data_IF_862670641014
#
_entry.id   IF_862670641014
#
_cell.length_a   1.000
_cell.length_b   1.000
_cell.length_c   1.000
_cell.angle_alpha   90.00
_cell.angle_beta   90.00
_cell.angle_gamma   90.00
#
_symmetry.space_group_name_H-M   'P 1'
#
loop_
_entity.id
_entity.type
_entity.pdbx_description
1 polymer ?
#
# COMPACT_ATOMS: atom_id res chain seq x y z
N UNK A 1 7.41 13.27 -0.95
CA UNK A 1 7.45 12.74 0.12
C UNK A 1 8.90 12.18 0.07
N UNK A 2 9.70 12.49 1.39
CA UNK A 2 11.15 12.07 1.45
C UNK A 2 10.92 10.24 1.85
N UNK A 3 10.49 9.57 0.73
CA UNK A 3 10.35 8.24 0.81
C UNK A 3 12.14 7.47 1.72
N UNK A 4 12.77 7.82 2.19
CA UNK A 4 13.38 7.37 3.04
C UNK A 4 14.10 8.29 3.93
N UNK A 5 15.18 7.71 4.98
CA UNK A 5 15.55 8.51 6.12
C UNK A 5 16.99 9.30 5.37
N UNK A 6 17.72 8.46 4.65
CA UNK A 6 18.99 8.73 3.98
C UNK A 6 19.13 8.36 2.78
N UNK A 7 19.77 8.99 2.00
CA UNK A 7 19.79 8.21 0.66
C UNK A 7 21.06 9.03 0.04
N UNK A 8 21.86 8.11 -0.22
CA UNK A 8 23.22 8.31 -0.48
C UNK A 8 24.38 7.33 -1.30
N UNK A 9 25.20 7.94 -2.06
CA UNK A 9 25.63 7.21 -3.51
C UNK A 9 26.95 6.75 -3.02
N UNK A 10 27.31 5.58 -3.16
CA UNK A 10 28.90 4.74 -2.18
C UNK A 10 29.70 5.96 -1.73
N UNK A 11 30.44 6.78 -2.58
CA UNK A 11 31.25 7.78 -2.25
C UNK A 11 30.82 8.59 -0.84
N UNK A 12 29.22 9.13 -0.73
CA UNK A 12 28.98 9.99 0.21
C UNK A 12 28.70 9.60 1.45
N UNK A 13 28.39 7.68 1.25
CA UNK A 13 28.17 7.32 2.33
C UNK A 13 29.24 6.90 3.06
N UNK A 14 30.29 6.17 2.23
CA UNK A 14 31.49 6.00 2.93
C UNK A 14 32.41 6.78 3.54
N UNK A 15 32.45 8.46 3.01
CA UNK A 15 33.06 9.27 3.31
C UNK A 15 32.21 10.44 4.63
N UNK A 16 30.63 10.29 4.61
CA UNK A 16 30.33 10.88 6.00
C UNK A 16 30.24 10.63 7.18
N UNK A 17 30.31 11.17 8.08
CA UNK A 17 30.69 10.78 9.43
C UNK A 17 29.49 10.09 9.58
N UNK A 18 29.04 9.03 10.70
CA UNK A 18 28.29 8.22 11.36
C UNK A 18 27.03 9.11 12.09
N UNK A 19 27.53 10.18 12.40
CA UNK A 19 26.30 11.36 13.35
C UNK A 19 25.93 11.79 12.37
N UNK A 20 26.49 12.32 11.00
CA UNK A 20 26.21 13.31 10.13
C UNK A 20 24.90 12.44 9.15
N UNK A 21 25.04 11.17 9.13
CA UNK A 21 24.22 9.88 8.29
C UNK A 21 22.97 10.12 9.74
N UNK A 22 23.13 9.65 10.40
CA UNK A 22 22.15 9.56 11.75
C UNK A 22 20.98 10.61 12.03
N UNK A 23 22.05 11.79 11.90
CA UNK A 23 21.88 13.23 11.81
C UNK A 23 20.42 13.51 11.11
N UNK A 24 20.67 13.25 9.58
CA UNK A 24 19.68 13.52 8.71
C UNK A 24 18.80 12.44 8.86
N UNK A 25 19.23 11.46 9.64
CA UNK A 25 17.61 10.32 9.45
C UNK A 25 17.09 10.20 10.64
N UNK A 26 17.19 11.09 11.51
CA UNK A 26 16.49 11.71 12.71
C UNK A 26 15.41 12.84 12.16
N UNK A 27 16.38 13.70 11.34
CA UNK A 27 15.43 14.85 10.43
C UNK A 27 14.59 14.63 9.82
N UNK A 28 14.40 13.28 8.88
CA UNK A 28 13.70 13.13 7.66
C UNK A 28 12.88 11.98 8.91
N UNK A 29 12.47 11.51 10.15
CA UNK A 29 11.95 10.97 10.44
C UNK A 29 10.63 11.45 10.94
N UNK A 30 9.44 11.71 10.58
CA UNK A 30 8.30 12.37 11.39
C UNK A 30 7.47 12.33 12.90
N UNK A 31 8.21 10.92 13.10
CA UNK A 31 7.86 10.33 14.17
C UNK A 31 8.90 10.48 15.50
N UNK A 32 10.22 11.01 14.96
CA UNK A 32 11.02 11.15 16.02
C UNK A 32 10.66 11.33 17.09
N UNK A 33 10.65 10.17 18.27
CA UNK A 33 10.87 10.46 19.84
C UNK A 33 12.02 10.46 20.37
N UNK A 34 12.74 10.77 20.71
CA UNK A 34 14.56 10.71 21.81
C UNK A 34 14.39 9.00 22.02
N UNK A 35 14.57 7.86 21.42
CA UNK A 35 13.98 6.64 21.56
C UNK A 35 15.95 5.79 21.41
N UNK A 36 16.75 5.83 22.89
CA UNK A 36 18.12 5.74 22.46
C UNK A 36 18.14 4.04 21.66
N UNK A 37 17.78 3.18 21.78
CA UNK A 37 17.84 2.02 21.13
C UNK A 37 17.33 2.05 19.59
N UNK A 38 17.06 3.16 18.99
CA UNK A 38 16.84 3.65 17.62
C UNK A 38 17.68 3.98 16.70
N UNK A 39 18.71 4.99 17.30
CA UNK A 39 19.87 5.41 16.79
C UNK A 39 21.08 4.50 16.96
N UNK A 40 21.14 3.56 18.21
CA UNK A 40 22.24 2.96 18.47
C UNK A 40 22.17 1.61 17.57
N UNK A 41 21.03 0.91 17.04
CA UNK A 41 20.50 0.25 16.21
C UNK A 41 21.12 0.57 14.55
N UNK A 42 20.90 1.97 14.04
CA UNK A 42 20.87 3.07 12.68
C UNK A 42 22.92 3.17 13.66
N UNK A 43 23.51 3.43 14.43
CA UNK A 43 24.91 3.62 13.88
C UNK A 43 25.28 1.91 13.94
N UNK A 44 24.79 0.88 14.37
CA UNK A 44 25.55 -0.19 14.27
C UNK A 44 25.57 -0.50 12.85
N UNK A 45 23.71 -0.36 12.48
CA UNK A 45 23.91 -0.88 10.68
C UNK A 45 25.03 0.42 9.64
N UNK A 46 25.68 1.38 10.20
CA UNK A 46 25.85 2.31 9.26
C UNK A 46 27.63 1.98 9.51
N UNK A 47 28.31 1.34 10.50
CA UNK A 47 29.41 0.60 11.32
C UNK A 47 29.77 -0.84 10.21
N UNK A 48 28.56 -1.48 10.06
CA UNK A 48 28.75 -3.16 9.18
C UNK A 48 28.70 -2.71 8.42
N UNK A 49 27.58 -1.51 7.69
CA UNK A 49 27.47 -1.97 6.26
C UNK A 49 29.29 -0.88 5.73
N UNK A 50 29.77 0.28 6.24
CA UNK A 50 31.24 0.79 5.57
C UNK A 50 31.60 -0.08 5.95
N UNK A 51 32.13 -1.10 7.42
CA UNK A 51 33.00 -2.61 6.83
C UNK A 51 32.82 -2.94 5.91
N UNK A 52 31.56 -3.85 5.87
CA UNK A 52 31.68 -4.60 4.83
C UNK A 52 31.73 -4.50 3.40
N UNK A 53 31.48 -2.81 2.96
CA UNK A 53 31.49 -2.08 1.37
C UNK A 53 33.29 -1.49 1.47
N UNK A 54 33.30 -1.23 2.43
CA UNK A 54 34.59 -0.52 2.45
C UNK A 54 35.86 -0.87 1.02
N UNK A 55 35.88 -2.18 0.50
CA UNK A 55 36.60 -2.75 -0.52
C UNK A 55 35.93 -3.09 -1.49
N UNK A 56 34.32 -2.95 -1.55
CA UNK A 56 33.88 -3.25 -2.77
C UNK A 56 32.69 -2.13 -3.03
N UNK A 57 32.50 -1.33 -4.09
CA UNK A 57 31.72 -0.36 -4.71
C UNK A 57 30.35 -1.03 -5.21
N UNK A 58 29.25 -0.26 -4.50
CA UNK A 58 28.10 -0.30 -4.90
C UNK A 58 27.29 0.86 -5.37
N UNK A 59 26.31 0.88 -5.61
CA UNK A 59 25.94 2.21 -6.36
C UNK A 59 24.99 3.03 -5.24
N UNK A 60 24.60 2.69 -4.71
CA UNK A 60 23.88 3.44 -3.46
C UNK A 60 23.64 2.63 -2.24
N UNK A 61 23.41 3.70 -1.26
CA UNK A 61 22.38 2.89 0.19
C UNK A 61 21.97 4.36 0.31
N UNK A 62 20.50 3.51 0.61
CA UNK A 62 18.99 3.74 1.63
C UNK A 62 18.89 2.95 2.22
N UNK A 63 18.17 4.01 3.55
CA UNK A 63 18.13 3.59 4.81
C UNK A 63 16.53 4.11 5.08
N UNK A 64 15.83 3.11 5.67
CA UNK A 64 14.44 3.31 6.42
C UNK A 64 13.62 3.61 4.89
N UNK A 65 13.43 3.02 4.24
CA UNK A 65 12.56 3.22 2.89
C UNK A 65 11.44 2.83 2.86
N UNK A 66 10.35 3.94 2.95
CA UNK A 66 8.68 3.68 3.10
C UNK A 66 8.54 3.35 1.71
N UNK A 67 7.88 1.43 1.53
CA UNK A 67 7.47 1.38 0.25
C UNK A 67 5.93 1.77 0.06
N UNK A 68 5.75 2.24 -0.75
CA UNK A 68 4.58 3.24 -1.27
C UNK A 68 3.12 2.67 -1.36
N UNK A 69 2.22 2.83 -0.30
CA UNK A 69 1.05 2.65 0.08
C UNK A 69 1.10 1.47 0.88
N UNK A 70 2.28 0.66 1.73
CA UNK A 70 2.45 -0.24 1.96
C UNK A 70 2.19 -0.25 3.85
N UNK A 71 2.58 1.02 4.07
CA UNK A 71 2.55 1.15 5.74
C UNK A 71 4.00 0.15 6.31
N UNK A 72 5.21 0.11 5.50
CA UNK A 72 5.63 -0.69 5.72
C UNK A 72 7.54 -0.05 5.57
N UNK A 73 8.13 -0.35 6.13
CA UNK A 73 9.33 0.39 5.36
C UNK A 73 10.61 -1.07 6.29
N UNK A 74 11.85 -0.86 4.30
CA UNK A 74 12.98 -1.62 4.55
C UNK A 74 14.11 -0.84 5.17
N UNK A 75 14.45 -1.54 6.02
CA UNK A 75 15.88 -0.47 7.08
C UNK A 75 16.93 -0.11 6.16
N UNK A 76 17.52 -1.58 5.21
CA UNK A 76 18.32 -0.80 4.35
C UNK A 76 18.04 -1.34 2.83
N UNK A 77 17.93 -0.51 1.25
CA UNK A 77 18.16 -0.89 -0.01
C UNK A 77 19.33 -0.73 -0.40
N UNK A 78 20.36 -1.74 -0.92
CA UNK A 78 21.00 -1.32 -2.08
C UNK A 78 21.28 -1.95 -3.44
N UNK A 79 22.20 -1.12 -3.86
CA UNK A 79 21.84 -1.20 -5.47
C UNK A 79 23.80 -2.12 -5.83
N UNK A 80 23.57 -2.94 -6.30
CA UNK A 80 24.58 -3.21 -7.24
C UNK A 80 24.24 -4.43 -8.76
N UNK A 81 25.06 -3.79 -9.97
CA UNK A 81 25.10 -4.44 -11.09
C UNK A 81 23.91 -4.73 -11.44
N UNK A 82 22.48 -4.08 -11.30
CA UNK A 82 21.50 -3.77 -12.01
C UNK A 82 20.80 -4.91 -10.78
N UNK A 83 21.12 -4.96 -9.60
CA UNK A 83 20.11 -5.82 -8.64
C UNK A 83 19.88 -5.33 -7.51
N UNK A 84 18.65 -5.22 -6.86
CA UNK A 84 17.97 -4.47 -5.83
C UNK A 84 18.33 -5.32 -4.24
N UNK A 85 19.10 -5.00 -3.14
CA UNK A 85 19.07 -5.93 -2.48
C UNK A 85 18.56 -5.33 -1.11
N UNK A 86 17.32 -6.25 -0.42
CA UNK A 86 16.24 -5.95 0.37
C UNK A 86 17.11 -6.39 1.61
N UNK A 87 17.84 -5.30 2.32
CA UNK A 87 18.36 -5.48 3.70
C UNK A 87 17.41 -5.37 4.95
N UNK A 88 17.02 -6.38 5.90
CA UNK A 88 16.50 -6.64 6.97
C UNK A 88 17.73 -6.83 8.14
N UNK A 89 17.40 -5.90 8.99
CA UNK A 89 18.61 -5.51 10.21
C UNK A 89 17.41 -6.23 11.37
N UNK A 90 18.41 -7.08 11.91
CA UNK A 90 18.54 -7.91 13.52
C UNK A 90 19.51 -7.57 14.24
N UNK A 91 19.57 -6.12 14.97
CA UNK A 91 20.96 -5.68 15.59
C UNK A 91 21.09 -6.35 17.20
N UNK A 92 22.11 -7.71 17.24
CA UNK A 92 22.24 -8.29 18.59
C UNK A 92 21.71 -9.86 18.31
N UNK A 93 20.92 -9.99 17.39
CA UNK A 93 20.84 -11.19 17.31
C UNK A 93 21.29 -12.43 16.85
N UNK A 94 21.55 -13.24 17.71
CA UNK A 94 22.45 -14.81 17.33
C UNK A 94 21.49 -15.85 16.46
N UNK A 95 20.13 -15.42 16.09
CA UNK A 95 19.61 -16.49 15.71
C UNK A 95 18.82 -15.54 13.86
N UNK A 96 19.01 -16.43 12.77
CA UNK A 96 17.94 -16.47 11.90
C UNK A 96 16.60 -17.12 12.03
N UNK A 97 15.42 -16.21 12.66
CA UNK A 97 14.15 -16.41 12.81
C UNK A 97 13.71 -16.45 11.80
N UNK A 98 12.41 -17.11 11.60
CA UNK A 98 11.71 -17.61 10.23
C UNK A 98 10.79 -16.43 10.08
N UNK A 99 10.35 -15.35 11.12
CA UNK A 99 9.56 -14.59 11.06
C UNK A 99 10.60 -13.09 10.54
N UNK A 100 11.50 -12.76 10.92
CA UNK A 100 12.73 -12.03 10.14
C UNK A 100 12.85 -12.29 8.66
N UNK A 101 12.99 -13.93 8.70
CA UNK A 101 13.20 -13.69 7.10
C UNK A 101 12.14 -13.54 6.15
N UNK A 102 10.71 -14.20 6.77
CA UNK A 102 9.30 -13.58 6.00
C UNK A 102 9.46 -12.62 6.38
N UNK A 103 9.60 -11.77 6.63
CA UNK A 103 9.91 -10.05 6.45
C UNK A 103 10.39 -9.24 5.60
N UNK A 104 11.96 -10.08 5.43
CA UNK A 104 12.68 -9.36 4.40
C UNK A 104 12.21 -9.99 3.38
N UNK A 105 11.39 -11.06 3.07
CA UNK A 105 11.12 -12.03 1.71
C UNK A 105 9.98 -11.30 1.51
N UNK A 106 9.28 -10.40 2.07
CA UNK A 106 7.44 -9.52 2.07
C UNK A 106 7.83 -9.03 1.59
N UNK A 107 9.08 -7.84 1.91
CA UNK A 107 9.27 -6.52 1.37
C UNK A 107 9.94 -5.90 0.27
N UNK A 108 10.40 -7.50 -0.24
CA UNK A 108 11.28 -7.53 -1.53
C UNK A 108 9.63 -7.86 -2.55
N UNK A 109 8.76 -8.71 -2.11
CA UNK A 109 7.54 -9.36 -2.82
C UNK A 109 6.93 -7.96 -3.12
N UNK A 110 6.74 -7.12 -1.85
CA UNK A 110 5.93 -5.66 -1.68
C UNK A 110 6.55 -4.65 -3.02
N UNK A 111 7.92 -4.87 -2.80
CA UNK A 111 8.74 -3.38 -3.75
C UNK A 111 8.67 -4.10 -5.45
N UNK A 112 8.46 -5.54 -5.23
CA UNK A 112 8.67 -6.07 -6.83
C UNK A 112 7.01 -5.93 -7.38
N UNK A 113 6.09 -5.73 -5.93
CA UNK A 113 4.54 -5.76 -7.04
C UNK A 113 4.10 -4.76 -7.39
N UNK A 114 4.42 -3.23 -6.10
CA UNK A 114 3.83 -2.01 -5.79
C UNK A 114 4.57 -1.22 -6.07
N UNK A 115 6.12 -1.57 -6.54
CA UNK A 115 7.09 0.04 -7.32
C UNK A 115 6.99 -0.40 -8.60
N UNK A 116 6.70 1.08 -9.21
CA UNK A 116 7.02 0.94 -10.63
C UNK A 116 8.12 0.25 -11.00
N UNK A 117 9.17 1.24 -10.22
CA UNK A 117 10.89 1.06 -10.44
C UNK A 117 11.22 -0.73 -10.83
N UNK A 118 10.50 -0.92 -9.64
CA UNK A 118 11.18 -2.33 -9.39
C UNK A 118 10.23 -3.93 -10.27
N UNK A 119 9.56 -3.27 -10.90
CA UNK A 119 8.07 -4.33 -10.97
C UNK A 119 9.40 -5.63 -12.60
N UNK A 120 10.23 -5.17 -12.68
CA UNK A 120 11.24 -5.78 -13.80
C UNK A 120 12.72 -6.13 -13.20
N UNK A 121 12.88 -5.58 -11.86
CA UNK A 121 13.91 -5.99 -11.54
C UNK A 121 14.43 -7.49 -10.83
N UNK A 122 15.24 -7.90 -10.53
CA UNK A 122 16.08 -8.74 -9.79
C UNK A 122 16.36 -8.59 -7.88
N UNK A 123 15.07 -8.64 -7.18
CA UNK A 123 15.47 -8.64 -6.06
C UNK A 123 16.21 -9.90 -5.57
N UNK A 124 16.65 -9.33 -4.25
CA UNK A 124 17.26 -10.51 -3.62
C UNK A 124 17.24 -10.10 -1.81
N UNK A 125 16.65 -10.13 -1.37
CA UNK A 125 16.49 -10.10 0.27
C UNK A 125 17.43 -11.01 0.98
N UNK A 126 17.78 -10.33 2.01
CA UNK A 126 18.82 -10.38 3.12
C UNK A 126 18.97 -10.07 4.25
N UNK A 127 18.61 -11.19 5.03
CA UNK A 127 18.59 -10.72 6.45
C UNK A 127 19.96 -10.90 7.24
N UNK A 128 20.04 -9.45 8.00
CA UNK A 128 21.03 -9.81 8.76
C UNK A 128 20.82 -9.98 10.32
N UNK A 129 21.37 -10.70 10.97
CA UNK A 129 21.34 -10.82 12.25
C UNK A 129 22.85 -10.95 12.51
N UNK A 130 23.14 -9.76 13.75
CA UNK A 130 24.22 -9.64 13.84
C UNK A 130 25.44 -10.42 14.15
N UNK A 131 24.82 -11.14 15.26
CA UNK A 131 25.76 -12.15 16.06
C UNK A 131 25.67 -13.59 15.48
N UNK A 132 24.89 -13.92 14.60
CA UNK A 132 24.77 -14.84 13.91
C UNK A 132 26.04 -15.82 13.62
N UNK A 133 25.86 -17.10 13.10
CA UNK A 133 27.01 -17.81 13.04
C UNK A 133 26.86 -17.73 11.52
N UNK A 134 27.87 -18.34 10.88
CA UNK A 134 27.66 -18.18 8.85
C UNK A 134 27.27 -19.57 8.66
N UNK A 135 26.52 -19.17 7.81
CA UNK A 135 25.50 -20.02 7.18
C UNK A 135 25.72 -20.28 5.97
N UNK A 136 25.71 -21.26 4.94
CA UNK A 136 25.96 -21.55 3.48
C UNK A 136 24.75 -21.12 2.75
N UNK A 137 24.94 -19.86 1.97
CA UNK A 137 23.17 -19.51 1.48
C UNK A 137 23.22 -20.56 -0.01
N UNK A 138 22.21 -20.37 -0.66
CA UNK A 138 21.74 -20.73 -2.07
C UNK A 138 21.20 -19.80 -2.46
N UNK A 139 21.30 -19.39 -3.91
CA UNK A 139 20.50 -18.64 -4.44
C UNK A 139 19.39 -18.97 -5.13
N UNK A 140 18.54 -19.40 -4.42
CA UNK A 140 16.69 -19.84 -5.22
C UNK A 140 15.65 -18.42 -5.91
N UNK A 141 16.05 -18.01 -6.97
CA UNK A 141 15.37 -16.63 -7.48
C UNK A 141 13.93 -17.69 -8.00
N UNK A 142 12.68 -17.08 -7.57
CA UNK A 142 11.91 -17.79 -8.19
C UNK A 142 11.44 -16.51 -9.73
N UNK A 143 10.77 -17.35 -10.35
CA UNK A 143 9.75 -16.99 -11.28
C UNK A 143 9.82 -15.30 -11.88
N UNK A 144 9.44 -14.27 -10.67
CA UNK A 144 9.04 -13.36 -10.84
C UNK A 144 10.49 -12.42 -10.45
N UNK A 145 11.45 -13.07 -10.48
CA UNK A 145 12.98 -12.40 -10.22
C UNK A 145 13.51 -12.22 -8.95
N UNK A 146 12.32 -12.48 -7.99
CA UNK A 146 12.34 -12.49 -6.64
C UNK A 146 13.01 -13.51 -6.12
N UNK A 147 14.45 -13.75 -5.11
CA UNK A 147 14.84 -14.76 -4.46
C UNK A 147 14.37 -14.75 -3.50
N UNK A 148 14.53 -16.24 -2.26
CA UNK A 148 14.30 -16.19 -1.47
C UNK A 148 15.40 -15.61 -0.44
N UNK A 149 14.92 -15.36 0.77
CA UNK A 149 16.07 -13.96 1.54
C UNK A 149 17.17 -15.20 1.61
N UNK A 150 18.44 -14.53 1.70
CA UNK A 150 19.93 -14.45 2.23
C UNK A 150 19.87 -14.49 3.64
N UNK A 151 20.97 -15.06 4.39
CA UNK A 151 20.98 -15.12 5.51
C UNK A 151 22.32 -14.52 5.66
N UNK A 152 22.84 -13.76 6.32
CA UNK A 152 24.26 -12.64 6.91
C UNK A 152 24.36 -12.82 8.37
N UNK A 153 25.72 -12.12 8.49
CA UNK A 153 25.69 -11.80 10.04
C UNK A 153 26.92 -10.13 9.55
N UNK A 154 27.12 -9.47 10.78
CA UNK A 154 27.73 -8.70 10.65
C UNK A 154 29.01 -8.50 10.06
N UNK A 155 29.44 -9.78 9.49
CA UNK A 155 31.20 -9.98 9.06
C UNK A 155 30.79 -10.53 7.65
N UNK A 156 30.15 -11.07 6.97
CA UNK A 156 29.96 -11.87 5.90
C UNK A 156 28.41 -10.70 5.02
N UNK A 157 28.17 -9.92 4.98
CA UNK A 157 27.04 -9.48 4.07
C UNK A 157 27.64 -8.75 2.91
N UNK A 158 28.84 -8.28 3.21
CA UNK A 158 29.70 -7.74 1.20
C UNK A 158 29.95 -8.99 0.67
N UNK A 159 30.12 -10.20 1.43
CA UNK A 159 30.86 -11.39 0.11
C UNK A 159 29.46 -12.13 0.16
N UNK A 160 28.40 -11.86 0.50
CA UNK A 160 27.00 -13.17 -0.04
C UNK A 160 26.48 -11.74 -0.94
N UNK A 161 26.12 -10.56 -0.71
CA UNK A 161 25.97 -9.42 -1.92
C UNK A 161 26.61 -10.26 -3.12
N UNK A 162 27.97 -9.81 -2.87
CA UNK A 162 28.87 -10.06 -4.30
C UNK A 162 28.80 -11.57 -4.88
N UNK A 163 28.77 -12.41 -4.01
CA UNK A 163 28.49 -13.53 -5.05
C UNK A 163 27.20 -14.47 -5.31
N UNK A 164 26.38 -13.70 -4.51
CA UNK A 164 24.96 -13.57 -4.88
C UNK A 164 24.42 -12.83 -6.35
N UNK A 165 24.93 -11.99 -6.80
CA UNK A 165 25.39 -11.01 -7.82
C UNK A 165 26.20 -11.70 -8.97
N UNK A 166 26.70 -12.54 -9.17
CA UNK A 166 27.89 -13.78 -9.85
C UNK A 166 26.81 -14.42 -10.76
N UNK A 167 26.51 -13.78 -11.70
CA UNK A 167 25.17 -14.54 -12.92
C UNK A 167 24.62 -14.25 -12.82
N UNK A 168 24.30 -13.00 -12.66
CA UNK A 168 23.40 -12.25 -13.32
C UNK A 168 23.98 -11.03 -14.34
N UNK A 169 23.54 -10.51 -15.85
CA UNK A 169 23.75 -9.57 -16.23
C UNK A 169 22.47 -8.32 -16.65
N UNK A 170 22.26 -7.69 -15.82
CA UNK A 170 21.23 -6.83 -15.81
C UNK A 170 21.70 -5.61 -16.48
N UNK A 171 20.62 -4.56 -16.65
CA UNK A 171 21.02 -3.21 -16.81
C UNK A 171 21.17 -2.38 -15.37
N UNK A 172 21.96 -1.44 -15.27
CA UNK A 172 21.57 -0.24 -14.88
C UNK A 172 20.65 -0.02 -14.29
N UNK A 173 20.60 0.20 -12.90
CA UNK A 173 19.44 1.41 -12.63
C UNK A 173 19.75 2.53 -12.33
N UNK A 174 18.60 3.16 -13.14
CA UNK A 174 18.85 5.24 -12.05
C UNK A 174 17.94 4.56 -10.86
N UNK A 175 19.06 4.80 -9.77
CA UNK A 175 18.25 4.93 -8.28
C UNK A 175 17.71 6.01 -8.31
N UNK A 176 17.58 7.02 -8.93
CA UNK A 176 17.55 8.21 -8.62
C UNK A 176 16.12 8.45 -9.07
N UNK A 177 15.42 7.58 -10.42
CA UNK A 177 14.14 7.56 -11.04
C UNK A 177 13.23 6.39 -10.38
N UNK A 178 14.26 5.27 -9.83
CA UNK A 178 13.19 4.49 -8.71
C UNK A 178 13.27 5.02 -7.41
N UNK A 179 13.44 5.46 -6.74
CA UNK A 179 13.64 5.92 -5.67
C UNK A 179 12.24 6.72 -5.69
N UNK A 180 11.95 7.25 -6.69
CA UNK A 180 10.49 8.57 -7.14
C UNK A 180 9.71 7.60 -7.67
N UNK A 181 9.61 6.58 -8.37
CA UNK A 181 9.08 5.61 -8.99
C UNK A 181 7.09 5.28 -8.45
N UNK A 182 6.05 5.54 -8.94
CA UNK A 182 4.92 5.42 -8.24
C UNK A 182 4.51 4.40 -7.84
N UNK A 183 3.49 4.39 -7.14
CA UNK A 183 2.64 2.79 -6.31
C UNK A 183 2.59 2.27 -8.05
N UNK A 184 2.22 0.80 -8.05
CA UNK A 184 2.48 0.46 -9.69
C UNK A 184 1.83 -0.89 -9.45
N UNK A 185 0.58 -1.48 -9.14
CA UNK A 185 0.21 -2.93 -8.99
C UNK A 185 0.98 -3.35 -10.10
N UNK A 186 1.74 -4.89 -10.14
CA UNK A 186 1.71 -5.54 -11.52
C UNK A 186 0.60 -6.23 -12.09
N UNK A 187 0.64 -6.47 -13.44
CA UNK A 187 -0.72 -7.19 -14.09
C UNK A 187 -1.61 -8.79 -13.23
N UNK A 188 0.14 -9.50 -13.14
CA UNK A 188 -0.40 -10.53 -12.23
C UNK A 188 -0.88 -10.52 -10.86
N UNK A 189 -0.60 -9.47 -10.01
CA UNK A 189 -0.83 -9.20 -8.63
C UNK A 189 -2.65 -9.05 -8.54
N UNK A 190 -2.50 -8.19 -9.44
CA UNK A 190 -4.61 -7.94 -10.05
C UNK A 190 -5.12 -9.09 -9.92
N UNK A 191 -4.73 -9.58 -11.15
CA UNK A 191 -5.31 -10.80 -11.65
C UNK A 191 -5.58 -11.61 -10.66
N UNK A 192 -4.89 -12.05 -9.60
CA UNK A 192 -4.73 -12.60 -8.65
C UNK A 192 -5.62 -12.17 -7.80
N UNK A 193 -6.02 -10.65 -7.50
CA UNK A 193 -6.48 -9.74 -6.53
C UNK A 193 -8.35 -10.49 -6.71
N UNK A 194 -7.97 -10.00 -8.42
CA UNK A 194 -9.64 -10.63 -8.88
C UNK A 194 -10.23 -12.04 -8.36
N UNK A 195 -9.43 -12.53 -9.14
CA UNK A 195 -9.28 -14.15 -9.02
C UNK A 195 -9.85 -14.56 -7.21
N UNK A 196 -9.31 -14.03 -6.37
CA UNK A 196 -9.57 -14.59 -5.01
C UNK A 196 -11.08 -13.76 -4.89
N UNK A 197 -11.25 -12.53 -4.71
CA UNK A 197 -13.00 -12.07 -4.76
C UNK A 197 -13.43 -13.08 -5.29
N UNK A 198 -13.36 -13.13 -6.88
CA UNK A 198 -14.35 -13.89 -7.69
C UNK A 198 -14.79 -15.82 -7.32
N UNK A 199 -13.88 -16.10 -6.90
CA UNK A 199 -13.25 -17.62 -6.26
C UNK A 199 -14.27 -17.30 -5.07
N UNK A 200 -14.13 -16.25 -3.72
CA UNK A 200 -14.66 -16.25 -2.27
C UNK A 200 -16.11 -15.93 -2.61
N UNK A 201 -16.99 -15.99 -3.78
CA UNK A 201 -18.48 -15.01 -3.88
C UNK A 201 -19.01 -15.07 -3.11
N UNK A 202 -19.95 -13.44 -3.18
CA UNK A 202 -20.52 -13.43 -3.86
C UNK A 202 -22.14 -13.86 -2.49
N UNK A 203 -22.05 -15.40 -3.63
CA UNK A 203 -23.44 -16.14 -3.20
C UNK A 203 -22.97 -17.03 -1.22
N UNK A 204 -22.22 -16.80 -0.80
CA UNK A 204 -21.94 -17.25 0.67
C UNK A 204 -21.95 -16.18 1.49
N UNK A 205 -21.86 -14.67 1.12
CA UNK A 205 -22.14 -13.10 2.11
C UNK A 205 -23.59 -13.18 1.70
N UNK A 206 -24.05 -13.14 0.19
CA UNK A 206 -25.70 -12.60 0.16
C UNK A 206 -26.41 -13.50 0.00
N UNK A 207 -26.11 -14.81 0.51
CA UNK A 207 -27.31 -15.63 1.27
C UNK A 207 -28.15 -15.49 2.36
N UNK A 208 -27.81 -13.59 3.22
CA UNK A 208 -28.60 -13.38 4.04
C UNK A 208 -29.36 -12.26 3.33
N UNK A 209 -29.04 -11.36 2.27
CA UNK A 209 -29.78 -10.78 1.84
C UNK A 209 -30.96 -11.52 0.10
N UNK A 210 -30.87 -12.45 0.48
CA UNK A 210 -32.02 -13.11 -0.57
C UNK A 210 -33.14 -12.56 -0.86
N UNK A 211 -33.77 -12.02 0.19
CA UNK A 211 -35.36 -11.60 0.45
C UNK A 211 -35.52 -10.33 -0.30
N UNK A 212 -34.52 -9.25 -0.60
CA UNK A 212 -34.89 -8.31 -0.54
C UNK A 212 -34.16 -7.51 -2.12
N UNK A 213 -33.30 -8.38 -2.42
CA UNK A 213 -32.60 -8.30 -4.13
C UNK A 213 -31.75 -7.00 -4.41
N UNK A 214 -31.89 -6.08 -2.92
CA UNK A 214 -31.33 -4.66 -2.44
C UNK A 214 -29.47 -4.71 -3.29
N UNK A 215 -28.98 -5.58 -2.75
CA UNK A 215 -27.54 -5.63 -3.80
C UNK A 215 -27.43 -5.88 -4.95
N UNK A 216 -27.72 -6.53 -5.92
CA UNK A 216 -27.96 -6.69 -7.04
C UNK A 216 -28.60 -5.09 -7.97
N UNK A 217 -29.50 -4.30 -7.01
CA UNK A 217 -29.86 -3.32 -7.42
C UNK A 217 -29.43 -2.73 -7.68
N UNK A 218 -28.54 -1.92 -6.21
CA UNK A 218 -27.45 -1.34 -5.97
C UNK A 218 -26.12 -1.45 -7.40
N UNK A 219 -25.47 -2.49 -7.43
CA UNK A 219 -24.24 -2.53 -8.01
C UNK A 219 -24.82 -2.59 -9.13
N UNK A 220 -25.85 -2.95 -9.75
CA UNK A 220 -26.25 -2.58 -11.07
C UNK A 220 -26.57 -0.68 -11.28
N UNK A 221 -26.77 -0.11 -10.16
CA UNK A 221 -26.81 1.10 -10.57
C UNK A 221 -25.89 1.88 -10.41
N UNK A 222 -25.07 1.68 -9.71
CA UNK A 222 -23.53 1.81 -9.33
C UNK A 222 -22.22 1.26 -10.70
N UNK A 223 -22.80 0.38 -11.31
CA UNK A 223 -22.19 -0.01 -12.62
C UNK A 223 -22.81 1.15 -13.76
N UNK A 224 -23.89 1.07 -14.24
CA UNK A 224 -24.64 1.94 -14.75
C UNK A 224 -24.43 3.82 -15.08
N UNK A 225 -23.84 4.04 -13.18
CA UNK A 225 -22.79 5.16 -13.17
C UNK A 225 -21.74 5.65 -13.81
N UNK A 226 -21.11 4.24 -13.53
CA UNK A 226 -19.60 4.25 -13.92
C UNK A 226 -19.51 3.97 -15.24
N UNK A 227 -20.37 3.12 -15.98
CA UNK A 227 -20.73 3.23 -17.53
C UNK A 227 -20.72 4.51 -18.60
N UNK A 228 -21.65 5.31 -17.84
CA UNK A 228 -22.13 6.40 -17.87
C UNK A 228 -20.63 7.71 -18.04
N UNK A 229 -19.91 7.65 -16.86
CA UNK A 229 -18.81 8.53 -16.30
C UNK A 229 -17.56 8.35 -17.45
N UNK A 230 -17.57 7.13 -17.92
CA UNK A 230 -16.42 6.40 -18.84
C UNK A 230 -16.96 6.94 -20.19
N UNK A 231 -18.24 6.78 -20.62
CA UNK A 231 -19.06 7.07 -21.91
C UNK A 231 -18.50 8.72 -22.45
N UNK A 232 -18.85 9.54 -21.15
CA UNK A 232 -19.06 11.14 -21.45
C UNK A 232 -17.45 11.35 -20.79
N UNK A 233 -16.73 10.94 -20.54
CA UNK A 233 -15.25 11.49 -19.84
C UNK A 233 -15.54 12.45 -19.08
N UNK A 234 -16.68 11.87 -17.79
CA UNK A 234 -17.27 12.50 -16.63
C UNK A 234 -16.37 12.08 -15.56
N UNK A 235 -16.22 12.75 -14.31
CA UNK A 235 -15.39 12.32 -13.05
C UNK A 235 -17.08 12.54 -12.26
N UNK A 236 -17.13 11.44 -10.96
CA UNK A 236 -18.36 11.41 -10.55
C UNK A 236 -18.09 10.82 -9.07
N UNK A 237 -19.16 11.72 -8.16
CA UNK A 237 -18.68 11.00 -7.12
C UNK A 237 -20.17 10.52 -6.43
N UNK A 238 -20.03 8.96 -5.98
CA UNK A 238 -21.19 8.27 -5.52
C UNK A 238 -21.28 8.24 -4.09
N UNK A 239 -22.51 8.74 -3.85
CA UNK A 239 -22.69 8.57 -1.94
C UNK A 239 -23.87 7.24 -1.55
N UNK A 240 -23.27 6.26 -1.38
CA UNK A 240 -23.96 5.07 -0.85
C UNK A 240 -24.61 4.95 0.87
N UNK A 241 -25.39 5.21 0.67
CA UNK A 241 -25.78 5.14 2.64
C UNK A 241 -26.59 3.96 2.55
N UNK A 242 -26.55 3.79 3.92
CA UNK A 242 -27.52 2.54 4.61
C UNK A 242 -27.33 2.00 6.31
N UNK A 243 -27.97 1.43 6.85
CA UNK A 243 -28.15 1.16 8.02
C UNK A 243 -26.58 0.51 8.29
N UNK A 244 -26.24 0.53 9.16
CA UNK A 244 -25.45 -0.53 10.17
C UNK A 244 -25.94 -2.23 9.78
N UNK A 245 -24.83 -2.86 9.11
CA UNK A 245 -25.41 -4.20 8.71
C UNK A 245 -25.74 -4.95 7.03
N UNK A 246 -26.59 -3.45 6.77
CA UNK A 246 -27.52 -3.53 5.31
C UNK A 246 -26.57 -4.11 3.91
N UNK A 247 -24.89 -4.49 4.34
CA UNK A 247 -23.77 -4.84 3.34
C UNK A 247 -23.55 -3.77 2.98
N UNK A 248 -23.33 -2.50 2.75
CA UNK A 248 -22.66 -1.54 2.35
C UNK A 248 -21.13 -2.10 1.87
N UNK A 249 -20.57 -2.74 2.81
CA UNK A 249 -18.93 -3.00 2.66
C UNK A 249 -18.63 -4.20 1.70
N UNK A 250 -19.88 -4.82 1.64
CA UNK A 250 -19.81 -5.78 0.48
C UNK A 250 -19.81 -5.12 -0.88
N UNK A 251 -21.10 -4.15 -0.70
CA UNK A 251 -21.21 -3.34 -2.44
C UNK A 251 -19.99 -2.99 -2.71
N UNK A 252 -18.73 -2.11 -1.91
CA UNK A 252 -17.91 -1.35 -1.83
C UNK A 252 -16.72 -2.37 -2.45
N UNK A 253 -16.73 -3.66 -1.76
CA UNK A 253 -15.74 -4.86 -2.31
C UNK A 253 -15.97 -5.09 -3.44
N UNK A 254 -17.23 -5.67 -3.88
CA UNK A 254 -17.76 -6.22 -5.19
C UNK A 254 -17.09 -4.81 -6.15
N UNK A 255 -17.43 -3.29 -6.09
CA UNK A 255 -16.82 -2.06 -6.83
C UNK A 255 -15.05 -2.74 -7.29
N UNK A 256 -14.53 -2.59 -5.87
CA UNK A 256 -13.16 -2.22 -5.91
C UNK A 256 -13.01 -3.73 -6.67
N UNK A 257 -13.64 -4.47 -6.31
CA UNK A 257 -12.84 -5.65 -7.14
C UNK A 257 -13.02 -6.46 -8.40
N UNK A 258 -14.32 -6.33 -8.42
CA UNK A 258 -14.72 -6.35 -10.13
C UNK A 258 -14.56 -5.41 -11.23
N UNK A 259 -13.93 -4.70 -10.82
CA UNK A 259 -13.44 -2.97 -11.69
C UNK A 259 -11.69 -3.40 -11.87
N UNK A 260 -11.48 -4.15 -11.70
CA UNK A 260 -9.75 -4.52 -11.80
C UNK A 260 -9.72 -4.90 -13.48
N UNK A 261 -9.00 -4.61 -13.60
CA UNK A 261 -8.83 -4.70 -15.30
C UNK A 261 -7.58 -3.86 -15.85
N UNK A 262 -6.45 -4.74 -15.77
CA UNK A 262 -5.28 -4.49 -16.53
C UNK A 262 -4.90 -3.96 -17.56
N UNK A 263 -5.80 -5.09 -18.60
CA UNK A 263 -5.95 -4.67 -19.92
C UNK A 263 -6.35 -2.94 -20.53
N UNK A 264 -7.35 -2.81 -19.77
CA UNK A 264 -8.24 -1.43 -20.10
C UNK A 264 -7.53 -0.51 -18.55
N UNK A 265 -6.42 -0.67 -17.90
CA UNK A 265 -5.93 0.41 -17.26
C UNK A 265 -6.95 0.85 -15.89
N UNK A 266 -7.92 0.18 -15.62
CA UNK A 266 -9.18 0.23 -14.88
C UNK A 266 -9.10 -0.50 -13.45
N UNK A 267 -8.75 0.15 -12.41
CA UNK A 267 -8.40 -0.42 -11.04
C UNK A 267 -8.82 0.16 -9.95
N UNK A 268 -9.86 -0.87 -9.17
CA UNK A 268 -10.30 -0.12 -8.26
C UNK A 268 -9.60 -0.53 -6.44
N UNK A 269 -9.84 0.44 -5.70
CA UNK A 269 -9.47 0.74 -4.03
C UNK A 269 -10.43 0.73 -3.46
N UNK A 270 -10.82 0.07 -2.50
CA UNK A 270 -11.16 0.06 -1.04
C UNK A 270 -10.34 0.34 -0.25
N UNK A 271 -10.75 1.27 0.25
CA UNK A 271 -9.73 1.95 1.40
C UNK A 271 -10.43 2.24 2.78
N UNK A 272 -10.13 1.33 3.75
CA UNK A 272 -10.26 1.47 5.00
C UNK A 272 -9.87 2.45 6.34
N UNK A 273 -10.37 3.65 6.99
CA UNK A 273 -10.18 4.23 8.56
C UNK A 273 -9.48 2.93 8.96
N UNK A 274 -9.53 1.62 8.74
CA UNK A 274 -9.42 1.03 10.48
C UNK A 274 -8.45 0.02 10.06
N UNK A 275 -6.79 0.00 10.39
CA UNK A 275 -5.84 -0.52 10.69
C UNK A 275 -6.33 -1.83 10.72
N UNK A 276 -6.75 -2.31 11.71
CA UNK A 276 -7.11 -3.49 12.59
C UNK A 276 -7.97 -4.32 11.29
N UNK A 277 -8.94 -3.85 10.87
CA UNK A 277 -10.65 -4.28 10.11
C UNK A 277 -9.33 -4.76 8.69
N UNK A 278 -8.24 -4.09 8.29
CA UNK A 278 -7.51 -4.08 7.30
C UNK A 278 -6.51 -5.44 7.24
N UNK A 279 -6.18 -5.13 8.86
CA UNK A 279 -4.87 -6.75 8.77
C UNK A 279 -6.10 -7.97 9.17
N UNK A 280 -6.96 -7.65 9.66
CA UNK A 280 -7.95 -9.14 10.15
C UNK A 280 -8.65 -9.65 8.40
N UNK A 281 -8.87 -8.72 7.50
CA UNK A 281 -9.71 -9.17 6.61
C UNK A 281 -7.91 -9.62 5.72
N UNK A 282 -7.43 -8.76 5.90
CA UNK A 282 -5.89 -9.45 4.30
C UNK A 282 -5.43 -10.95 5.21
N UNK A 283 -5.50 -11.51 6.19
CA UNK A 283 -5.00 -12.29 7.06
C UNK A 283 -5.96 -13.32 7.20
N UNK A 284 -7.02 -13.12 6.80
CA UNK A 284 -8.40 -14.16 6.87
C UNK A 284 -8.65 -14.91 5.15
N UNK A 285 -8.27 -13.74 4.50
CA UNK A 285 -8.16 -13.96 2.56
C UNK A 285 -6.55 -14.89 2.09
N UNK A 286 -5.90 -14.33 2.84
CA UNK A 286 -4.70 -15.21 3.09
C UNK A 286 -4.68 -16.81 3.12
N UNK A 287 -5.00 -16.61 4.66
CA UNK A 287 -5.05 -17.91 5.30
C UNK A 287 -6.51 -18.91 4.50
N UNK A 288 -7.44 -18.51 3.79
CA UNK A 288 -7.77 -19.26 3.33
C UNK A 288 -8.00 -19.73 1.64
N UNK A 289 -6.99 -18.50 0.92
CA UNK A 289 -6.49 -19.08 -0.12
C UNK A 289 -5.30 -20.21 0.08
N UNK A 290 -4.89 -20.01 1.26
CA UNK A 290 -3.54 -21.01 1.62
C UNK A 290 -3.84 -22.33 2.07
N UNK A 291 -5.28 -22.27 2.43
CA UNK A 291 -5.93 -23.73 3.08
C UNK A 291 -6.02 -23.95 2.03
N UNK A 292 -6.95 -23.64 1.00
CA UNK A 292 -7.52 -24.14 -0.37
C UNK A 292 -6.69 -24.29 -1.41
N UNK A 293 -5.69 -24.02 -0.86
CA UNK A 293 -4.48 -24.78 -1.99
C UNK A 293 -4.49 -26.31 -2.32
N UNK A 294 -4.40 -26.16 -3.81
CA UNK A 294 -4.76 -28.02 -4.03
C UNK A 294 -3.64 -28.60 -3.62
N UNK A 295 -3.98 -30.60 -3.40
CA UNK A 295 -2.64 -31.12 -2.71
C UNK A 295 -2.32 -31.50 -3.79
N UNK A 296 -0.51 -32.00 -3.91
CA UNK A 296 0.08 -32.80 -4.83
C UNK A 296 -0.51 -33.91 -4.62
N UNK A 297 -1.31 -34.83 -5.89
CA UNK A 297 -1.55 -36.65 -5.75
C UNK A 297 0.13 -37.63 -6.04
N UNK A 298 -0.35 -38.46 -5.26
CA UNK A 298 1.46 -39.12 -5.92
C UNK A 298 0.50 -40.19 -6.72
N UNK A 299 1.48 -40.75 -7.46
CA UNK A 299 1.03 -42.03 -8.77
C UNK A 299 0.44 -43.34 -7.67
N UNK A 300 0.29 -43.00 -6.53
CA UNK A 300 -0.33 -44.36 -5.69
C UNK A 300 -1.60 -43.77 -5.34
N UNK A 301 -2.01 -42.24 -5.32
CA UNK A 301 -3.73 -41.99 -5.01
C UNK A 301 -3.59 -40.98 -3.99
N UNK A 302 -1.71 -41.59 -3.37
CA UNK A 302 -2.02 -41.43 -1.72
C UNK A 302 -2.04 -39.25 -2.07
N UNK A 303 -2.28 -38.66 -0.40
CA UNK A 303 -1.86 -37.04 -1.16
C UNK A 303 -0.54 -36.83 -0.57
N UNK A 304 0.57 -35.84 -0.60
CA UNK A 304 1.76 -35.40 -0.18
C UNK A 304 1.88 -34.39 0.57
N UNK A 305 1.95 -32.83 0.04
CA UNK A 305 2.08 -31.65 0.54
C UNK A 305 1.36 -30.68 -0.66
N UNK A 306 0.38 -30.32 0.19
CA UNK A 306 0.10 -28.69 -0.62
C UNK A 306 0.79 -28.27 -1.69
N UNK A 307 0.29 -28.41 -2.77
CA UNK A 307 1.02 -27.73 -4.31
C UNK A 307 1.85 -26.42 -3.53
N UNK A 308 3.09 -26.41 -3.78
CA UNK A 308 3.49 -24.80 -3.66
C UNK A 308 3.95 -24.17 -5.43
N UNK A 309 2.52 -23.78 -5.63
CA UNK A 309 2.54 -22.92 -6.76
C UNK A 309 2.33 -22.22 -6.54
N UNK A 310 2.16 -21.00 -5.28
CA UNK A 310 2.72 -20.11 -4.96
C UNK A 310 3.00 -20.01 -3.57
N UNK A 311 3.59 -18.86 -3.10
CA UNK A 311 4.06 -18.88 -1.71
C UNK A 311 3.03 -18.18 -0.65
N UNK A 312 3.25 -18.09 0.63
CA UNK A 312 2.13 -16.98 1.67
C UNK A 312 2.33 -15.66 1.48
N UNK A 313 3.32 -15.10 1.01
CA UNK A 313 3.89 -13.90 0.90
C UNK A 313 3.42 -13.45 -0.65
N UNK A 314 3.62 -14.40 -1.56
CA UNK A 314 2.75 -13.81 -2.61
C UNK A 314 1.01 -14.01 -2.90
N UNK A 315 0.67 -14.76 -1.79
CA UNK A 315 -0.57 -14.77 -1.20
C UNK A 315 -1.02 -13.59 -0.97
N UNK A 316 -0.54 -13.40 0.44
CA UNK A 316 -0.37 -12.19 0.66
C UNK A 316 -0.38 -10.22 0.28
N UNK A 317 0.60 -10.72 -0.82
CA UNK A 317 0.98 -9.58 -1.54
C UNK A 317 -0.74 -9.32 -3.09
N UNK A 318 -1.07 -10.20 -3.29
CA UNK A 318 -2.49 -10.46 -3.62
C UNK A 318 -3.37 -9.48 -3.18
N UNK A 319 -3.67 -9.91 -2.13
CA UNK A 319 -4.83 -9.43 -0.94
C UNK A 319 -4.46 -7.86 -1.06
N UNK A 320 -3.20 -7.34 -0.66
CA UNK A 320 -3.47 -5.96 -0.31
C UNK A 320 -3.63 -4.92 -1.33
N UNK A 321 -3.75 -5.90 -2.80
CA UNK A 321 -4.08 -5.01 -3.74
C UNK A 321 -5.24 -4.12 -3.83
N UNK A 322 -5.95 -4.26 -3.34
CA UNK A 322 -7.58 -3.60 -3.55
C UNK A 322 -8.09 -3.50 -2.38
N UNK A 323 -7.29 -3.73 -1.32
CA UNK A 323 -7.93 -3.57 0.47
C UNK A 323 -6.55 -2.88 0.98
N UNK A 324 -6.73 -1.40 1.24
CA UNK A 324 -5.52 -0.76 1.51
C UNK A 324 -5.94 0.10 3.04
N UNK A 325 -5.47 0.80 3.43
CA UNK A 325 -5.19 1.74 5.00
C UNK A 325 -5.43 2.71 4.32
N UNK A 326 -6.45 3.53 4.57
CA UNK A 326 -6.76 4.84 4.16
C UNK A 326 -5.48 6.23 4.38
N UNK A 327 -4.63 6.24 5.92
CA UNK A 327 -3.80 6.91 5.94
C UNK A 327 -2.57 6.61 4.53
N UNK A 328 -2.57 5.76 4.53
CA UNK A 328 -1.34 6.29 3.41
C UNK A 328 -1.07 6.39 2.21
N UNK A 329 -3.20 5.86 1.84
CA UNK A 329 -3.55 6.56 0.13
C UNK A 329 -3.59 8.44 0.42
N UNK A 330 -4.33 8.88 1.24
CA UNK A 330 -4.25 10.21 1.70
C UNK A 330 -2.82 10.98 1.76
N UNK A 331 -1.73 9.90 2.43
CA UNK A 331 -0.34 10.61 2.72
C UNK A 331 0.18 11.00 1.01
N UNK A 332 -0.27 10.00 0.39
CA UNK A 332 0.24 10.22 -1.20
C UNK A 332 -0.68 11.14 -1.54
N UNK A 333 -2.06 11.17 -1.75
CA UNK A 333 -2.74 12.31 -2.08
C UNK A 333 -2.38 13.39 -2.43
N UNK A 334 -1.74 13.89 -0.60
CA UNK A 334 -0.89 14.78 -0.34
C UNK A 334 -0.03 15.47 -1.39
N UNK A 335 0.71 14.75 -1.38
CA UNK A 335 2.07 15.02 -2.43
C UNK A 335 2.48 14.41 -3.23
N UNK A 336 1.53 13.53 -4.02
CA UNK A 336 2.08 13.12 -5.62
C UNK A 336 1.68 14.56 -6.37
N UNK A 337 2.56 14.47 -7.38
CA UNK A 337 1.71 15.27 -8.32
C UNK A 337 1.19 14.54 -9.52
N UNK A 338 1.36 13.30 -9.92
CA UNK A 338 0.58 12.56 -10.96
C UNK A 338 -0.91 11.83 -10.18
N UNK A 339 -1.25 11.57 -11.21
CA UNK A 339 -2.85 10.90 -10.61
C UNK A 339 -2.56 9.30 -10.32
N UNK A 340 -3.71 9.12 -9.43
CA UNK A 340 -3.20 7.41 -8.67
C UNK A 340 -3.60 6.73 -9.67
N UNK A 341 -3.15 5.33 -9.36
CA UNK A 341 -3.38 4.23 -10.45
C UNK A 341 -4.59 4.06 -10.85
N UNK A 342 -5.62 4.31 -9.63
CA UNK A 342 -6.85 3.75 -9.69
C UNK A 342 -7.55 4.87 -10.26
N UNK A 343 -8.75 4.17 -11.20
CA UNK A 343 -9.93 5.36 -11.27
C UNK A 343 -10.88 4.90 -10.69
N UNK A 344 -11.35 4.30 -9.51
CA UNK A 344 -12.06 3.95 -9.13
C UNK A 344 -11.81 3.90 -7.34
N UNK A 345 -11.71 4.74 -6.55
CA UNK A 345 -11.76 4.85 -5.27
C UNK A 345 -12.87 4.72 -4.07
N UNK A 346 -13.19 3.55 -3.65
CA UNK A 346 -13.90 3.56 -2.37
C UNK A 346 -13.66 3.88 -1.25
N UNK A 347 -14.29 4.84 -0.67
CA UNK A 347 -13.85 4.91 0.89
C UNK A 347 -14.94 4.79 1.90
N UNK A 348 -14.47 3.57 2.73
CA UNK A 348 -15.74 3.18 3.43
C UNK A 348 -15.46 4.40 4.86
N UNK A 349 -16.58 4.27 5.42
CA UNK A 349 -16.85 5.22 6.24
C UNK A 349 -16.46 6.71 5.88
N UNK A 350 -17.03 6.89 4.89
CA UNK A 350 -16.59 8.49 4.48
C UNK A 350 -16.78 9.28 5.23
N UNK A 351 -17.68 9.15 6.29
CA UNK A 351 -18.50 10.36 7.10
C UNK A 351 -17.35 10.55 8.12
N UNK A 352 -16.52 9.70 8.50
CA UNK A 352 -15.21 10.29 9.14
C UNK A 352 -13.58 11.14 8.64
N UNK A 353 -14.09 11.30 7.26
CA UNK A 353 -12.82 12.59 7.19
C UNK A 353 -13.08 13.24 7.32
N UNK A 354 -11.26 14.13 8.06
CA UNK A 354 -11.02 15.41 8.83
C UNK A 354 -11.60 16.26 7.96
N UNK A 355 -11.88 17.59 8.55
CA UNK A 355 -11.73 18.83 8.39
C UNK A 355 -10.29 19.17 8.13
N UNK A 356 -10.36 20.72 7.69
CA UNK A 356 -9.23 21.25 7.16
C UNK A 356 -8.26 21.59 8.31
N UNK A 357 -8.97 21.90 9.43
CA UNK A 357 -8.01 22.43 11.12
C UNK A 357 -7.21 21.11 11.46
N UNK A 358 -8.17 20.00 11.32
CA UNK A 358 -7.56 18.93 11.76
C UNK A 358 -6.82 18.23 10.46
N UNK A 359 -6.35 18.11 9.87
CA UNK A 359 -5.84 18.07 8.26
C UNK A 359 -4.36 18.28 8.34
N UNK A 360 -4.64 19.55 8.40
CA UNK A 360 -3.11 21.04 8.77
C UNK A 360 -2.51 20.39 10.27
N UNK A 361 -3.06 19.86 11.08
CA UNK A 361 -2.42 19.65 12.62
C UNK A 361 -1.57 18.73 11.97
N UNK A 362 -1.75 17.60 11.81
CA UNK A 362 -1.72 16.11 11.21
C UNK A 362 -0.31 16.15 10.52
N UNK A 363 -0.57 16.73 9.04
CA UNK A 363 0.12 16.69 8.32
C UNK A 363 1.74 17.39 8.58
N UNK A 364 1.15 18.52 9.09
CA UNK A 364 2.40 19.57 9.54
C UNK A 364 3.09 18.74 10.82
N UNK A 365 2.52 18.06 11.89
CA UNK A 365 3.07 17.39 13.03
C UNK A 365 3.88 15.97 12.69
N UNK A 366 3.32 15.54 11.39
CA UNK A 366 4.16 14.35 10.48
C UNK A 366 5.22 14.94 9.56
N UNK A 367 5.11 16.32 9.62
CA UNK A 367 6.56 16.75 8.57
C UNK A 367 6.33 16.61 7.41
N UNK A 368 4.94 15.98 6.72
CA UNK A 368 4.29 15.73 5.22
C UNK A 368 4.32 17.20 4.56
N UNK A 369 3.66 18.09 5.46
CA UNK A 369 3.63 20.33 4.78
C UNK A 369 4.35 20.59 5.50
N UNK A 370 4.86 21.39 5.07
CA UNK A 370 5.96 22.89 6.00
C UNK A 370 4.69 23.78 6.74
N UNK A 371 3.63 24.05 6.79
CA UNK A 371 2.67 24.71 6.67
C UNK A 371 1.26 24.63 6.51
N UNK A 372 0.41 25.00 7.14
CA UNK A 372 -1.25 25.03 6.78
C UNK A 372 -1.49 25.18 5.42
N UNK A 373 -2.46 24.39 4.99
CA UNK A 373 -3.04 24.30 3.72
C UNK A 373 -4.55 24.82 3.85
N UNK A 374 -5.38 24.62 4.80
CA UNK A 374 -6.72 25.04 4.82
C UNK A 374 -7.45 23.70 3.88
N UNK A 375 -7.09 23.00 3.48
CA UNK A 375 -7.50 21.69 2.68
C UNK A 375 -8.37 20.59 3.88
N UNK A 376 -9.67 20.49 3.24
CA UNK A 376 -10.00 19.18 4.05
C UNK A 376 -9.43 17.81 3.53
N UNK A 377 -9.86 16.43 4.18
CA UNK A 377 -8.95 15.34 3.85
C UNK A 377 -9.72 15.03 2.56
N UNK A 378 -11.34 15.42 2.42
CA UNK A 378 -12.14 15.29 0.93
C UNK A 378 -11.76 16.20 0.08
N UNK A 379 -10.85 17.50 0.24
CA UNK A 379 -10.52 18.19 -0.74
C UNK A 379 -9.01 17.78 -1.27
N UNK A 380 -7.83 16.59 -0.52
CA UNK A 380 -6.93 16.04 -0.87
C UNK A 380 -7.21 14.95 -1.91
N UNK A 381 -8.36 13.98 -1.26
CA UNK A 381 -8.82 12.99 -2.01
C UNK A 381 -9.34 13.14 -3.38
N UNK A 382 -10.40 13.90 -2.95
CA UNK A 382 -11.08 14.32 -4.94
C UNK A 382 -9.50 14.87 -5.55
N UNK A 383 -9.09 16.00 -5.26
CA UNK A 383 -7.85 16.63 -5.90
C UNK A 383 -7.00 15.87 -6.70
N UNK A 384 -6.69 14.55 -5.61
CA UNK A 384 -5.45 13.42 -6.19
C UNK A 384 -6.52 12.21 -7.24
N UNK A 385 -7.47 12.07 -7.14
CA UNK A 385 -8.59 11.35 -8.67
C UNK A 385 -8.60 12.49 -9.64
N UNK A 386 -8.77 13.66 -9.15
CA UNK A 386 -9.01 14.91 -9.99
C UNK A 386 -7.59 14.73 -11.54
N UNK A 387 -6.62 14.56 -10.96
CA UNK A 387 -5.48 14.47 -11.57
C UNK A 387 -5.38 13.35 -13.04
N UNK A 388 -6.49 12.75 -13.02
CA UNK A 388 -6.85 11.97 -14.61
C UNK A 388 -7.72 12.73 -15.03
N UNK A 389 -6.88 12.43 -16.43
CA UNK A 389 -7.69 13.25 -17.47
C UNK A 389 -8.86 11.91 -18.02
N UNK A 390 -9.85 12.26 -18.49
CA UNK A 390 -11.49 11.77 -18.42
C UNK A 390 -12.06 11.38 -17.59
N UNK A 391 -12.15 10.44 -17.05
CA UNK A 391 -13.10 10.01 -15.90
C UNK A 391 -12.12 9.13 -14.43
N UNK A 392 -12.77 9.66 -13.62
CA UNK A 392 -12.76 9.05 -12.31
C UNK A 392 -13.87 8.60 -11.55
N UNK A 393 -14.06 7.98 -10.21
CA UNK A 393 -15.51 7.74 -9.83
C UNK A 393 -14.60 7.44 -8.71
N UNK A 394 -14.92 8.03 -7.51
CA UNK A 394 -15.11 7.88 -5.80
C UNK A 394 -16.45 7.47 -5.46
N UNK A 395 -16.45 6.54 -4.49
CA UNK A 395 -17.61 5.96 -3.81
C UNK A 395 -17.97 6.08 -2.94
N UNK A 396 -18.15 6.97 -1.79
CA UNK A 396 -18.35 6.93 -0.44
C UNK A 396 -19.19 6.34 0.45
N UNK A 397 -18.93 5.78 1.62
CA UNK A 397 -19.86 4.62 1.63
C UNK A 397 -20.00 5.42 2.90
N UNK A 398 -21.44 5.91 3.53
CA UNK A 398 -21.88 6.25 4.91
C UNK A 398 -22.87 5.73 5.70
N UNK A 399 -22.48 4.96 6.68
CA UNK A 399 -23.51 4.31 7.78
C UNK A 399 -24.20 5.08 8.39
N UNK A 400 -25.83 5.08 8.37
CA UNK A 400 -26.42 5.79 9.03
C UNK A 400 -26.57 5.78 10.70
N UNK A 401 -26.78 6.40 11.84
CA UNK A 401 -26.90 6.68 13.28
C UNK A 401 -25.44 6.56 13.94
N UNK A 402 -24.41 6.60 13.07
CA UNK A 402 -22.66 6.39 14.09
C UNK A 402 -23.01 7.53 14.58
N UNK A 403 -21.30 7.31 15.76
CA UNK A 403 -21.44 8.47 16.21
C UNK A 403 -20.14 9.16 15.38
N UNK A 404 -20.22 10.39 15.38
CA UNK A 404 -19.23 11.45 14.73
C UNK A 404 -18.16 12.61 15.58
N UNK A 405 -16.90 12.11 15.63
CA UNK A 405 -16.23 12.87 16.55
C UNK A 405 -16.06 14.32 16.31
N UNK A 406 -15.50 14.87 17.53
CA UNK A 406 -15.31 16.54 16.98
C UNK A 406 -14.02 16.46 15.73
N UNK A 407 -13.82 17.42 14.43
CA UNK A 407 -12.82 17.44 13.75
C UNK A 407 -13.55 16.51 12.35
N UNK A 408 -14.66 15.57 13.31
CA UNK A 408 -15.06 14.67 11.81
C UNK A 408 -16.18 15.09 10.90
N UNK A 409 -16.72 15.84 9.83
CA UNK A 409 -17.50 16.67 9.29
C UNK A 409 -17.58 15.78 7.84
N UNK A 410 -16.97 14.71 7.77
CA UNK A 410 -16.80 14.39 6.27
C UNK A 410 -17.61 14.29 5.43
N UNK A 411 -18.94 14.47 5.80
CA UNK A 411 -20.45 14.03 4.92
C UNK A 411 -20.25 15.99 4.08
N UNK A 412 -20.59 16.51 5.40
CA UNK A 412 -20.36 18.07 4.81
C UNK A 412 -18.79 18.83 4.34
N UNK A 413 -17.75 18.27 4.59
CA UNK A 413 -16.94 18.39 3.69
C UNK A 413 -16.71 17.87 2.37
N UNK A 414 -17.01 16.89 1.86
CA UNK A 414 -17.52 15.66 0.65
C UNK A 414 -18.19 16.97 -0.25
N UNK A 415 -19.22 17.40 -0.06
CA UNK A 415 -20.08 18.73 -0.50
C UNK A 415 -19.62 19.76 -0.31
N UNK A 416 -18.97 20.06 0.27
CA UNK A 416 -18.14 21.61 0.60
C UNK A 416 -17.44 21.65 -0.74
N UNK A 417 -16.32 20.44 -0.49
CA UNK A 417 -15.21 20.42 -1.53
C UNK A 417 -15.57 19.87 -2.63
N UNK A 418 -16.82 19.38 -3.34
CA UNK A 418 -17.80 19.10 -4.86
C UNK A 418 -17.67 20.80 -5.05
N UNK A 419 -18.67 21.69 -4.35
CA UNK A 419 -19.38 22.60 -4.68
C UNK A 419 -18.36 23.82 -4.63
N UNK A 420 -17.32 24.37 -3.68
CA UNK A 420 -16.34 25.09 -3.88
C UNK A 420 -14.70 24.78 -4.85
N UNK A 421 -14.43 23.49 -4.78
CA UNK A 421 -13.18 22.88 -5.72
C UNK A 421 -13.24 22.43 -6.46
N UNK A 422 -13.98 21.42 -6.61
CA UNK A 422 -14.77 20.69 -8.08
C UNK A 422 -15.81 20.80 -8.51
N UNK A 423 -15.80 21.40 -9.19
CA UNK A 423 -17.69 22.24 -9.38
C UNK A 423 -18.01 21.14 -10.64
N UNK A 424 -16.26 20.87 -11.24
CA UNK A 424 -17.09 19.78 -12.56
C UNK A 424 -17.43 17.88 -12.31
N UNK A 425 -17.02 18.03 -10.90
CA UNK A 425 -17.38 16.45 -10.30
C UNK A 425 -19.06 16.17 -10.52
N UNK A 426 -19.44 14.99 -10.76
CA UNK A 426 -20.80 14.57 -11.05
C UNK A 426 -21.55 13.92 -9.83
N UNK A 427 -22.36 14.48 -8.75
CA UNK A 427 -22.10 13.96 -7.74
C UNK A 427 -23.79 13.27 -7.80
N UNK A 428 -23.88 11.89 -7.41
CA UNK A 428 -25.12 11.01 -7.19
C UNK A 428 -25.05 10.57 -6.04
N UNK A 429 -26.57 11.04 -5.28
CA UNK A 429 -26.87 11.02 -4.24
C UNK A 429 -28.18 9.70 -3.97
N UNK A 430 -27.96 8.88 -3.02
CA UNK A 430 -29.52 8.39 -2.78
C UNK A 430 -30.27 8.91 -2.38
N UNK A 431 -31.80 8.52 -2.29
CA UNK A 431 -32.82 9.36 -1.96
C UNK A 431 -32.64 9.62 -0.52
N UNK A 432 -32.04 8.74 0.61
CA UNK A 432 -32.47 8.89 1.92
C UNK A 432 -31.30 9.47 2.53
N UNK A 433 -30.05 10.08 1.69
CA UNK A 433 -29.21 11.11 2.15
C UNK A 433 -29.71 12.25 2.67
N UNK A 434 -30.71 12.75 1.97
CA UNK A 434 -31.50 14.12 2.49
C UNK A 434 -32.23 13.99 3.69
N UNK A 435 -32.23 12.90 4.42
CA UNK A 435 -33.49 12.27 5.83
C UNK A 435 -31.96 13.12 7.13
N UNK A 436 -32.05 13.57 8.13
CA UNK A 436 -31.86 14.14 9.33
C UNK A 436 -30.81 13.21 9.86
N UNK A 437 -30.77 11.90 9.38
CA UNK A 437 -29.99 10.44 9.98
C UNK A 437 -28.50 10.68 9.01
N UNK A 438 -28.28 11.19 8.32
CA UNK A 438 -27.17 11.47 7.31
C UNK A 438 -26.62 12.63 7.13
N UNK A 439 -27.36 13.60 6.73
CA UNK A 439 -27.70 15.50 6.64
C UNK A 439 -27.39 15.94 8.03
N UNK A 440 -26.87 15.89 8.83
CA UNK A 440 -26.92 16.97 10.53
C UNK A 440 -27.61 18.72 9.70
N UNK A 441 -26.65 19.47 9.21
CA UNK A 441 -26.49 20.53 8.67
C UNK A 441 -27.62 21.13 8.28
N UNK A 442 -28.42 21.68 8.41
CA UNK A 442 -29.86 22.45 7.59
C UNK A 442 -29.06 22.98 6.20
N UNK A 443 -27.84 23.99 6.06
CA UNK A 443 -27.49 24.64 5.11
C UNK A 443 -27.06 23.23 4.00
N UNK A 444 -26.39 22.25 4.33
CA UNK A 444 -26.18 21.54 3.45
C UNK A 444 -27.35 21.01 2.40
N UNK A 445 -28.23 20.63 3.38
CA UNK A 445 -29.33 20.36 2.79
C UNK A 445 -30.38 21.37 1.97
N UNK A 446 -29.64 22.45 2.08
CA UNK A 446 -30.21 23.41 0.97
C UNK A 446 -29.18 23.84 -0.17
N UNK A 447 -28.11 23.17 0.03
CA UNK A 447 -27.35 23.77 -0.83
C UNK A 447 -27.34 22.30 -2.05
N UNK A 448 -28.24 21.13 -1.41
CA UNK A 448 -28.59 20.13 -2.63
C UNK A 448 -29.87 19.95 -3.02
N UNK A 449 -30.53 21.30 -3.14
CA UNK A 449 -31.61 21.47 -4.13
C UNK A 449 -31.20 21.88 -5.18
N UNK A 450 -29.98 22.10 -5.80
CA UNK A 450 -29.45 22.63 -6.98
C UNK A 450 -29.01 21.43 -8.03
#
# INVERSE_FOLDING_TARGET
MIRSYYSGTYSEFMNADDKTIVGTMVENDPGYERKSNQEDSWFEQIRILKDQFKNCEIDKFIFEYTIPRMGKRVDNILFHKGIVFVVEFKVGSDKYSSADLDQAHQYAIDLKNFQDGSSELVIIPILVATNAPDISNTLDLAKDKVARPLKANAKNLGNILINSSKGFSEKTIDVTAWEKSVYQPTPTTIEAATALYEKHSVEEITRRDTEDRTFDKTVKVIDEIISHSKENSEKSIIFLTGIPGSGKTLVGLDIAANKQDAQKKEHGIYLCGTADLVEVIQEALTRNRWDNLPFKQKKDGSYSKKLKTESKSKIQSDVKTFFQYLPYFREEAVTADDAPHERIAVFDEAQRMWDAERVDKELVKRNIIKSPEGKSESDHLIGYMDKHDGWAIIVCMIGGGQEIHKGEDGTAEWFKSIKNNFPDWQAYLSTEMTTPEYIRDQKIKESLKG
#
